data_IF_043029302383
#
_entry.id   IF_043029302383
#
_cell.length_a   1.000
_cell.length_b   1.000
_cell.length_c   1.000
_cell.angle_alpha   90.00
_cell.angle_beta   90.00
_cell.angle_gamma   90.00
#
_symmetry.space_group_name_H-M   'P 1'
#
loop_
_entity.id
_entity.type
_entity.pdbx_description
1 polymer ?
#
# COMPACT_ATOMS: atom_id res chain seq x y z
N UNK A 1 10.45 0.39 34.58
CA UNK A 1 9.20 -0.35 33.25
C UNK A 1 9.53 -0.50 32.36
N UNK A 2 10.40 -1.93 32.02
CA UNK A 2 10.60 -2.03 30.68
C UNK A 2 9.53 -1.64 29.71
N UNK A 3 10.47 -0.77 29.21
CA UNK A 3 9.54 -0.53 27.52
C UNK A 3 9.94 -1.43 27.23
N UNK A 4 9.09 -2.18 26.58
CA UNK A 4 9.23 -3.21 25.58
C UNK A 4 9.37 -2.47 24.52
N UNK A 5 10.80 -2.59 24.11
CA UNK A 5 11.13 -1.98 22.24
C UNK A 5 11.03 -2.75 21.03
N UNK A 6 9.61 -1.66 20.37
CA UNK A 6 9.26 -2.24 19.62
C UNK A 6 10.63 -2.59 18.42
N UNK A 7 9.87 -4.13 18.28
CA UNK A 7 10.62 -4.84 17.04
C UNK A 7 9.77 -5.07 15.74
N UNK A 8 10.30 -4.04 15.38
CA UNK A 8 9.95 -3.53 14.04
C UNK A 8 10.61 -4.48 12.96
N UNK A 9 11.74 -5.68 13.10
CA UNK A 9 12.92 -6.23 12.65
C UNK A 9 11.57 -7.33 11.75
N UNK A 10 10.88 -7.37 12.72
CA UNK A 10 9.18 -8.65 12.10
C UNK A 10 8.47 -8.00 11.09
N UNK A 11 8.63 -6.94 10.80
CA UNK A 11 8.02 -6.19 9.84
C UNK A 11 7.86 -7.07 8.16
N UNK A 12 6.80 -7.66 7.95
CA UNK A 12 7.13 -8.30 6.69
C UNK A 12 5.74 -7.67 5.88
N UNK A 13 4.65 -6.97 6.02
CA UNK A 13 3.99 -7.19 5.17
C UNK A 13 3.16 -5.71 5.43
N UNK A 14 3.05 -4.38 4.25
CA UNK A 14 2.28 -3.18 4.47
C UNK A 14 0.61 -3.00 4.25
N UNK A 15 -0.22 -3.17 5.35
CA UNK A 15 -1.34 -3.03 5.38
C UNK A 15 -2.01 -1.78 4.69
N UNK A 16 -2.55 -1.89 3.62
CA UNK A 16 -3.56 -0.69 3.36
C UNK A 16 -4.77 -0.37 3.49
N UNK A 17 -5.21 0.92 3.78
CA UNK A 17 -6.64 1.33 3.71
C UNK A 17 -6.68 2.73 3.07
N UNK A 18 -6.89 2.90 2.45
CA UNK A 18 -7.11 4.12 1.37
C UNK A 18 -8.13 4.54 1.08
N UNK A 19 -9.25 6.17 1.56
CA UNK A 19 -10.24 6.18 0.91
C UNK A 19 -9.86 6.79 -0.40
N UNK A 20 -10.13 6.84 -1.34
CA UNK A 20 -9.99 6.77 -3.12
C UNK A 20 -10.89 7.99 -3.44
N UNK A 21 -10.59 8.73 -4.22
CA UNK A 21 -11.51 10.21 -4.49
C UNK A 21 -11.23 9.69 -6.39
N UNK A 22 -10.58 9.56 -6.61
CA UNK A 22 -10.18 9.81 -8.75
C UNK A 22 -10.06 8.14 -8.84
N UNK A 23 -11.34 6.95 -9.04
CA UNK A 23 -10.89 5.69 -9.37
C UNK A 23 -10.55 5.57 -10.67
N UNK A 24 -11.28 6.77 -11.77
CA UNK A 24 -10.58 6.79 -13.04
C UNK A 24 -9.18 7.24 -13.55
N UNK A 25 -8.36 7.14 -12.02
CA UNK A 25 -7.26 7.54 -12.81
C UNK A 25 -6.17 6.71 -12.49
N UNK A 26 -6.54 5.27 -12.39
CA UNK A 26 -6.31 3.89 -12.32
C UNK A 26 -7.08 3.36 -13.43
N UNK A 27 -5.98 2.11 -14.39
CA UNK A 27 -6.49 1.05 -15.24
C UNK A 27 -6.24 -0.21 -14.73
N UNK A 28 -7.11 -1.07 -15.47
CA UNK A 28 -6.92 -2.52 -14.94
C UNK A 28 -6.85 -3.23 -16.49
N UNK A 29 -5.70 -4.16 -16.80
CA UNK A 29 -5.87 -4.67 -18.16
C UNK A 29 -5.84 -3.72 -19.52
N UNK A 30 -5.25 -2.37 -19.12
CA UNK A 30 -5.26 -1.44 -20.04
C UNK A 30 -6.63 -0.75 -20.45
N UNK A 31 -7.73 -0.85 -19.41
CA UNK A 31 -8.64 -0.02 -19.54
C UNK A 31 -8.98 0.71 -18.09
N UNK A 32 -9.66 1.82 -18.62
CA UNK A 32 -9.74 3.13 -17.10
C UNK A 32 -10.77 2.45 -16.65
N UNK A 33 -10.50 2.33 -14.90
CA UNK A 33 -11.53 2.11 -13.96
C UNK A 33 -12.50 3.44 -13.66
N UNK A 34 -12.98 3.83 -14.45
CA UNK A 34 -13.66 4.71 -14.29
C UNK A 34 -14.50 5.01 -12.78
N UNK A 35 -14.96 3.83 -12.39
CA UNK A 35 -15.98 3.78 -11.49
C UNK A 35 -15.42 3.06 -10.37
N UNK A 36 -14.20 2.53 -10.39
CA UNK A 36 -13.63 1.67 -9.52
C UNK A 36 -14.02 0.07 -9.18
N UNK A 37 -14.73 -0.12 -10.37
CA UNK A 37 -15.50 -1.38 -10.45
C UNK A 37 -14.89 -2.89 -11.26
N UNK A 38 -13.32 -2.32 -11.59
CA UNK A 38 -12.18 -3.40 -12.33
C UNK A 38 -11.16 -3.56 -11.11
N UNK A 39 -10.81 -2.94 -10.46
CA UNK A 39 -9.80 -2.89 -9.41
C UNK A 39 -10.04 -3.97 -8.32
N UNK A 40 -8.99 -4.63 -8.35
CA UNK A 40 -8.99 -5.87 -7.06
C UNK A 40 -8.77 -4.73 -5.72
N UNK A 41 -9.77 -5.82 -4.51
CA UNK A 41 -9.49 -5.00 -2.95
C UNK A 41 -10.05 -4.02 -2.94
N UNK A 42 -11.10 -3.03 -3.48
CA UNK A 42 -11.89 -2.21 -3.19
C UNK A 42 -13.11 -2.99 -2.27
N UNK A 43 -13.10 -1.62 -1.48
CA UNK A 43 -14.67 -2.30 -0.22
C UNK A 43 -14.98 -0.62 -0.07
N UNK A 44 -16.40 -0.48 -0.59
CA UNK A 44 -16.61 0.70 -0.76
C UNK A 44 -15.84 1.81 -1.39
N UNK A 45 -15.56 3.01 -0.49
CA UNK A 45 -14.83 3.80 -1.10
C UNK A 45 -13.43 3.32 -0.94
N UNK A 46 -12.99 2.62 -0.21
CA UNK A 46 -11.75 2.22 0.64
C UNK A 46 -10.66 1.24 -0.39
N UNK A 47 -9.71 1.52 -0.90
CA UNK A 47 -8.71 0.17 -1.49
C UNK A 47 -8.00 -0.32 -0.67
N UNK A 48 -7.84 -1.88 -0.20
CA UNK A 48 -7.48 -2.29 0.70
C UNK A 48 -6.49 -3.67 0.39
N UNK A 49 -5.59 -3.33 -0.25
CA UNK A 49 -4.40 -4.30 -0.63
C UNK A 49 -3.18 -4.65 0.75
N UNK A 50 -2.64 -5.52 0.79
CA UNK A 50 -1.51 -6.35 1.63
C UNK A 50 -0.24 -6.05 0.65
N UNK A 51 0.29 -5.58 0.81
CA UNK A 51 1.86 -5.41 0.20
C UNK A 51 3.50 -6.06 1.07
N UNK A 52 3.79 -7.62 0.27
CA UNK A 52 4.85 -8.07 0.60
C UNK A 52 6.05 -7.15 0.40
N UNK A 53 6.91 -6.32 1.58
CA UNK A 53 8.04 -6.01 1.74
C UNK A 53 9.07 -6.57 1.11
N UNK A 54 8.89 -7.55 0.92
CA UNK A 54 10.54 -8.29 0.46
C UNK A 54 10.06 -8.86 -0.31
N UNK A 55 9.30 -9.12 -1.46
CA UNK A 55 8.82 -9.47 -2.41
C UNK A 55 8.51 -8.74 -3.68
N UNK A 56 7.91 -7.10 -2.95
CA UNK A 56 7.37 -6.00 -3.50
C UNK A 56 5.98 -6.85 -4.80
N UNK A 57 5.44 -7.38 -3.99
CA UNK A 57 3.99 -7.67 -4.51
C UNK A 57 2.57 -7.67 -3.34
N UNK A 58 1.35 -7.20 -4.17
CA UNK A 58 0.35 -7.28 -3.31
C UNK A 58 0.25 -9.05 -3.16
N UNK A 59 -0.12 -9.27 -2.12
CA UNK A 59 -0.85 -10.89 -1.33
C UNK A 59 -1.98 -10.76 -2.51
N UNK A 60 -2.37 -11.91 -2.95
CA UNK A 60 -3.56 -12.60 -3.44
C UNK A 60 -4.28 -11.80 -4.47
N UNK A 61 -3.18 -11.16 -4.94
CA UNK A 61 -3.25 -10.19 -6.32
C UNK A 61 -3.92 -11.24 -7.62
N UNK A 62 -5.27 -11.46 -8.42
CA UNK A 62 -5.48 -11.68 -8.88
C UNK A 62 -4.78 -12.33 -10.25
N UNK A 63 -4.42 -13.76 -10.81
CA UNK A 63 -3.26 -13.89 -12.11
C UNK A 63 -3.98 -13.20 -12.55
N UNK A 64 -3.13 -12.54 -14.01
CA UNK A 64 -3.40 -12.27 -14.87
C UNK A 64 -3.93 -11.48 -15.20
N UNK A 65 -4.18 -9.92 -13.82
CA UNK A 65 -4.30 -8.97 -13.70
C UNK A 65 -3.27 -7.68 -13.72
N UNK A 66 -3.17 -6.74 -14.84
CA UNK A 66 -2.13 -5.74 -14.38
C UNK A 66 -2.98 -4.42 -14.37
N UNK A 67 -2.38 -3.35 -13.44
CA UNK A 67 -2.77 -2.12 -13.06
C UNK A 67 -2.28 -1.20 -13.11
N UNK A 68 -2.37 -0.15 -13.62
CA UNK A 68 -1.58 1.05 -13.49
C UNK A 68 -2.52 2.10 -12.11
N UNK A 69 -2.01 2.27 -11.41
CA UNK A 69 -2.75 3.02 -10.06
C UNK A 69 -2.40 4.65 -10.28
N UNK A 70 -3.29 5.47 -9.93
CA UNK A 70 -2.75 6.72 -9.55
C UNK A 70 -3.82 7.12 -8.49
N UNK A 71 -4.01 6.78 -7.30
CA UNK A 71 -5.20 7.43 -6.54
C UNK A 71 -5.15 8.26 -5.60
N UNK A 72 -5.57 9.71 -5.55
CA UNK A 72 -5.51 10.49 -4.44
C UNK A 72 -6.13 10.20 -3.68
N UNK A 73 -5.45 9.89 -2.21
CA UNK A 73 -6.17 9.99 -0.50
C UNK A 73 -6.86 11.19 -0.43
N UNK A 74 -8.18 11.12 0.27
CA UNK A 74 -8.96 11.72 0.98
C UNK A 74 -8.86 11.67 2.46
N UNK A 75 -7.53 12.13 2.98
CA UNK A 75 -6.96 12.35 4.15
C UNK A 75 -7.23 11.52 4.99
N UNK A 76 -7.81 10.47 4.87
CA UNK A 76 -8.63 8.92 5.74
C UNK A 76 -7.21 7.77 5.24
N UNK A 77 -5.99 8.27 4.92
CA UNK A 77 -5.67 6.74 4.95
C UNK A 77 -4.70 6.34 6.00
N UNK A 78 -5.16 5.10 6.24
CA UNK A 78 -4.77 4.29 6.92
C UNK A 78 -3.55 2.98 6.94
N UNK A 79 -2.24 3.07 7.43
CA UNK A 79 -1.09 2.07 7.20
C UNK A 79 -0.68 1.33 8.18
N UNK A 80 -0.60 0.16 7.84
CA UNK A 80 0.30 -0.98 8.92
C UNK A 80 1.21 -1.80 8.86
N UNK A 81 2.53 -1.56 9.66
CA UNK A 81 3.14 -2.73 9.40
C UNK A 81 2.70 -4.18 10.21
N UNK A 82 2.47 -5.06 9.54
CA UNK A 82 2.21 -6.47 9.67
C UNK A 82 3.36 -7.36 10.14
N UNK A 83 3.29 -8.37 11.20
CA UNK A 83 4.39 -9.15 11.27
C UNK A 83 4.37 -10.58 10.03
N UNK A 84 4.98 -11.35 10.50
CA UNK A 84 4.89 -13.17 9.35
C UNK A 84 3.13 -13.46 9.25
N UNK A 85 2.69 -13.66 10.91
CA UNK A 85 1.46 -13.61 10.89
C UNK A 85 0.26 -13.06 10.40
N UNK A 86 0.52 -11.67 9.94
CA UNK A 86 -0.62 -10.93 9.44
C UNK A 86 -1.07 -10.24 10.58
N UNK A 87 -0.28 -10.18 11.79
CA UNK A 87 -0.69 -8.86 13.17
C UNK A 87 -0.19 -8.14 13.11
N UNK A 88 -0.63 -6.87 13.15
CA UNK A 88 -0.88 -5.59 12.77
C UNK A 88 0.69 -5.24 14.46
N UNK A 89 1.83 -4.66 13.99
CA UNK A 89 2.77 -4.19 14.97
C UNK A 89 3.47 -3.07 15.03
N UNK A 90 2.62 -2.41 14.06
CA UNK A 90 2.76 -0.69 14.51
C UNK A 90 1.25 -0.28 13.02
N UNK A 91 1.70 1.05 12.95
CA UNK A 91 0.74 2.05 12.11
C UNK A 91 1.61 3.20 12.11
N UNK A 92 1.40 3.49 10.59
CA UNK A 92 2.34 4.83 9.99
C UNK A 92 1.56 5.95 11.63
N UNK A 93 2.71 7.02 11.32
CA UNK A 93 2.78 7.92 12.43
C UNK A 93 2.03 9.43 11.47
N UNK A 94 2.44 9.46 10.62
CA UNK A 94 2.08 10.29 8.73
C UNK A 94 0.73 10.58 8.61
N UNK A 95 0.01 11.67 8.41
CA UNK A 95 -0.91 12.20 7.96
C UNK A 95 -0.89 11.97 6.53
N UNK A 96 0.14 12.24 5.76
CA UNK A 96 0.01 12.30 3.99
C UNK A 96 0.22 10.32 3.99
N UNK A 97 0.60 10.21 2.79
CA UNK A 97 0.99 8.33 2.22
C UNK A 97 2.12 8.64 1.82
N UNK A 98 2.57 7.23 2.68
CA UNK A 98 4.10 7.06 2.85
C UNK A 98 4.64 6.60 1.34
N UNK A 99 5.04 8.14 1.07
CA UNK A 99 5.56 7.82 -0.74
C UNK A 99 6.86 6.68 -0.44
N UNK A 100 7.65 6.80 0.16
CA UNK A 100 8.73 5.57 0.13
C UNK A 100 8.40 4.05 -0.19
N UNK A 101 6.92 3.56 0.45
CA UNK A 101 6.39 2.39 -0.36
C UNK A 101 5.20 2.50 -1.38
N UNK A 102 4.62 3.14 -1.67
CA UNK A 102 3.45 3.85 -2.21
C UNK A 102 3.41 4.75 -3.50
N UNK A 103 4.33 4.77 -3.65
CA UNK A 103 5.02 5.89 -4.89
C UNK A 103 6.46 4.89 -5.78
N UNK A 104 5.89 4.29 -6.28
CA UNK A 104 7.00 3.60 -7.23
C UNK A 104 7.19 3.84 -8.45
N UNK A 105 8.65 4.79 -9.07
CA UNK A 105 8.50 5.10 -10.19
C UNK A 105 7.90 6.41 -10.15
N UNK A 106 7.17 7.41 -9.49
CA UNK A 106 7.09 8.86 -9.75
C UNK A 106 6.86 9.14 -7.77
N UNK A 107 6.40 10.43 -7.37
CA UNK A 107 6.33 11.27 -6.43
C UNK A 107 4.97 11.31 -6.56
N UNK A 108 4.62 11.01 -5.13
CA UNK A 108 2.65 10.91 -4.65
C UNK A 108 2.75 12.49 -3.69
N UNK A 109 3.75 13.13 -3.71
CA UNK A 109 3.94 14.37 -2.59
C UNK A 109 2.76 14.68 -1.30
N UNK A 110 2.63 12.91 -1.29
CA UNK A 110 1.87 12.82 0.33
C UNK A 110 0.49 12.66 0.11
N UNK A 111 -0.16 12.84 -1.30
CA UNK A 111 -1.62 12.75 -1.26
C UNK A 111 -1.79 12.02 -2.26
N UNK A 112 -1.09 11.17 -3.32
CA UNK A 112 -1.09 10.22 -4.10
C UNK A 112 -0.69 8.60 -3.89
N UNK A 113 -1.63 7.67 -4.33
CA UNK A 113 -0.91 6.39 -4.71
C UNK A 113 -0.24 6.16 -5.67
N UNK A 114 1.13 5.96 -6.13
CA UNK A 114 1.10 5.63 -7.82
C UNK A 114 2.26 4.90 -7.80
N UNK A 115 1.66 3.57 -8.31
CA UNK A 115 2.85 2.47 -9.19
C UNK A 115 2.08 1.32 -9.97
N UNK A 116 2.98 0.32 -10.70
CA UNK A 116 2.37 -0.46 -11.57
C UNK A 116 2.20 -1.74 -10.66
N UNK A 117 1.26 -2.89 -11.14
CA UNK A 117 1.11 -3.88 -10.34
C UNK A 117 1.49 -4.88 -12.09
N UNK A 118 2.19 -5.39 -12.40
CA UNK A 118 2.39 -6.61 -13.16
C UNK A 118 1.54 -8.02 -12.91
N UNK A 119 0.81 -9.29 -13.77
CA UNK A 119 0.23 -9.69 -13.99
C UNK A 119 0.35 -10.93 -12.95
N UNK A 120 0.99 -10.73 -12.34
CA UNK A 120 1.42 -12.22 -11.05
C UNK A 120 1.45 -11.08 -9.71
N UNK A 121 1.09 -9.60 -9.47
CA UNK A 121 0.96 -9.17 -8.40
C UNK A 121 2.56 -7.98 -7.85
N UNK A 122 3.37 -8.44 -8.84
CA UNK A 122 4.57 -7.98 -8.63
C UNK A 122 4.70 -6.58 -8.99
N UNK A 123 5.19 -5.56 -7.76
CA UNK A 123 5.39 -4.10 -8.66
C UNK A 123 6.73 -3.87 -9.21
N UNK A 124 6.42 -3.81 -10.48
CA UNK A 124 7.99 -3.69 -11.01
C UNK A 124 9.02 -2.37 -10.35
N UNK A 125 10.42 -2.41 -10.06
CA UNK A 125 11.15 -1.41 -10.03
C UNK A 125 10.81 -1.48 -8.36
N UNK A 126 10.36 -2.62 -7.82
CA UNK A 126 9.98 -2.53 -6.21
C UNK A 126 11.60 -2.58 -5.21
N UNK A 127 11.65 -1.89 -4.25
CA UNK A 127 12.78 -1.54 -3.50
C UNK A 127 12.34 -1.59 -2.23
N UNK A 128 12.72 -2.71 -1.29
CA UNK A 128 12.06 -2.21 -0.31
C UNK A 128 12.60 -0.93 0.28
N UNK A 129 11.68 -0.40 0.98
CA UNK A 129 12.33 1.46 1.69
C UNK A 129 13.36 0.91 2.66
N UNK A 130 12.92 -0.50 3.61
CA UNK A 130 13.17 -0.38 5.07
C UNK A 130 12.33 0.26 5.90
N UNK A 131 12.64 -0.03 6.92
CA UNK A 131 11.55 0.48 7.97
C UNK A 131 12.22 1.61 9.11
N UNK A 132 12.27 3.03 9.29
CA UNK A 132 11.86 3.79 10.00
C UNK A 132 11.36 4.03 11.03
N UNK A 133 11.86 3.44 12.73
CA UNK A 133 11.05 3.60 13.18
C UNK A 133 10.37 4.81 14.25
N UNK A 134 11.52 5.95 13.49
CA UNK A 134 10.75 7.32 13.71
C UNK A 134 9.52 7.48 13.26
N UNK A 135 9.21 7.19 12.03
CA UNK A 135 7.81 6.91 11.28
C UNK A 135 6.31 5.83 11.59
N UNK A 136 7.01 5.20 12.84
CA UNK A 136 6.07 4.05 12.81
C UNK A 136 5.66 4.11 14.49
N UNK A 137 4.44 3.76 14.89
CA UNK A 137 3.97 3.44 16.22
C UNK A 137 3.73 2.45 16.65
N UNK A 138 3.90 1.52 17.39
CA UNK A 138 3.67 0.57 18.05
C UNK A 138 2.22 0.54 18.32
N UNK A 139 1.34 -0.91 18.02
CA UNK A 139 0.05 -0.87 18.29
C UNK A 139 -0.54 -1.63 19.22
#
# INVERSE_FOLDING_TARGET
MSQTQLDLSQARYLKVSAAVRYWEDASVNGVDDVDGTRIPFRTGDLWLPIIDLVEGRLLDWPDGVEARIHYKVCDAGEYWLLDANRQRIAKWKGYYVPDDYLCVGDSGHGDYIIFKVGANGVIPDWRNPGVDPEQWAPV
#
